data_IF_373435148215
#
_entry.id   IF_373435148215
#
_cell.length_a   1.000
_cell.length_b   1.000
_cell.length_c   1.000
_cell.angle_alpha   90.00
_cell.angle_beta   90.00
_cell.angle_gamma   90.00
#
_symmetry.space_group_name_H-M   'P 1'
#
loop_
_entity.id
_entity.type
_entity.pdbx_description
1 polymer ?
#
# COMPACT_ATOMS: atom_id res chain seq x y z
N UNK A 1 -10.27 -2.06 12.62
CA UNK A 1 -8.95 -1.54 11.29
C UNK A 1 -7.46 -1.77 11.02
N UNK A 2 -7.14 -2.35 12.10
CA UNK A 2 -5.22 -2.03 12.15
C UNK A 2 -4.79 -3.63 11.29
N UNK A 3 -6.09 -4.54 11.62
CA UNK A 3 -5.50 -5.80 10.73
C UNK A 3 -5.96 -5.84 9.51
N UNK A 4 -6.76 -4.87 8.94
CA UNK A 4 -7.04 -4.42 7.53
C UNK A 4 -5.67 -4.62 6.75
N UNK A 5 -4.87 -3.46 7.76
CA UNK A 5 -3.51 -2.54 6.95
C UNK A 5 -2.66 -3.71 7.09
N UNK A 6 -2.64 -4.32 8.45
CA UNK A 6 -1.87 -5.61 8.25
C UNK A 6 -2.26 -6.37 7.38
N UNK A 7 -2.98 -7.40 6.84
CA UNK A 7 -3.66 -7.75 5.83
C UNK A 7 -3.74 -7.09 4.71
N UNK A 8 -3.87 -5.71 4.27
CA UNK A 8 -3.29 -5.25 3.11
C UNK A 8 -1.99 -5.10 2.64
N UNK A 9 -0.88 -5.05 3.69
CA UNK A 9 0.40 -4.60 3.54
C UNK A 9 1.11 -6.72 3.75
N UNK A 10 0.43 -7.27 3.85
CA UNK A 10 0.73 -8.73 3.49
C UNK A 10 0.40 -9.23 2.03
N UNK A 11 -0.72 -8.63 1.88
CA UNK A 11 -1.56 -9.66 0.83
C UNK A 11 -0.72 -8.61 -0.52
N UNK A 12 -0.47 -7.14 -0.29
CA UNK A 12 0.14 -6.52 -1.70
C UNK A 12 1.21 -7.48 -1.85
N UNK A 13 2.15 -6.41 -0.58
CA UNK A 13 4.18 -6.92 -0.44
C UNK A 13 4.53 -8.15 -0.06
N UNK A 14 4.14 -8.81 0.89
CA UNK A 14 4.58 -9.69 1.71
C UNK A 14 5.35 -8.90 2.80
N UNK A 15 4.66 -7.87 3.18
CA UNK A 15 5.37 -6.92 3.99
C UNK A 15 6.79 -6.12 3.80
N UNK A 16 7.36 -6.55 2.67
CA UNK A 16 8.77 -5.65 1.86
C UNK A 16 8.31 -4.37 1.74
N UNK A 17 9.21 -3.30 2.77
CA UNK A 17 9.45 -2.32 1.91
C UNK A 17 9.88 -1.90 0.52
N UNK A 18 10.77 -2.77 0.11
CA UNK A 18 10.84 -2.92 -1.18
C UNK A 18 10.50 -3.70 -2.11
N UNK A 19 9.70 -4.02 -1.74
CA UNK A 19 8.79 -4.58 -2.96
C UNK A 19 8.19 -3.72 -3.97
N UNK A 20 8.44 -4.02 -5.59
CA UNK A 20 8.04 -3.31 -6.82
C UNK A 20 7.34 -4.36 -7.27
N UNK A 21 6.07 -4.06 -7.92
CA UNK A 21 5.42 -4.67 -9.49
C UNK A 21 5.54 -3.56 -10.43
N UNK A 22 5.73 -4.42 -11.55
CA UNK A 22 5.73 -3.83 -12.90
C UNK A 22 4.14 -4.30 -13.41
N UNK A 23 3.76 -3.58 -13.83
CA UNK A 23 2.06 -3.79 -14.40
C UNK A 23 2.05 -3.97 -16.00
N UNK A 24 1.21 -4.57 -16.42
CA UNK A 24 1.42 -4.58 -18.28
C UNK A 24 0.85 -3.54 -18.86
N UNK A 25 0.68 -2.34 -18.50
CA UNK A 25 0.22 -1.30 -19.03
C UNK A 25 1.63 -0.31 -18.53
N UNK A 26 2.42 -0.70 -18.13
CA UNK A 26 4.07 0.20 -17.87
C UNK A 26 4.05 0.41 -16.20
N UNK A 27 3.18 0.92 -15.84
CA UNK A 27 2.83 1.27 -14.01
C UNK A 27 4.19 0.69 -13.21
N UNK A 28 4.14 1.22 -12.07
CA UNK A 28 4.81 0.53 -11.49
C UNK A 28 4.49 0.84 -10.17
N UNK A 29 4.18 -0.73 -9.15
CA UNK A 29 3.64 -0.04 -8.13
C UNK A 29 4.89 -0.21 -6.83
N UNK A 30 4.91 0.75 -5.60
CA UNK A 30 6.03 0.99 -5.20
C UNK A 30 5.55 0.34 -3.55
N UNK A 31 6.28 -0.57 -3.30
CA UNK A 31 6.96 -0.17 -1.96
C UNK A 31 5.34 -1.04 -0.85
N UNK A 32 5.65 -1.16 0.67
CA UNK A 32 5.01 -1.90 1.34
C UNK A 32 3.26 -1.72 1.17
N UNK A 33 3.07 -0.65 0.47
CA UNK A 33 1.17 -0.51 -0.08
C UNK A 33 1.17 -0.83 -1.22
N UNK A 34 2.33 -0.93 -1.60
CA UNK A 34 1.80 -1.37 -3.42
C UNK A 34 1.58 0.24 -4.24
N UNK A 35 2.04 1.28 -3.84
CA UNK A 35 1.51 2.63 -4.64
C UNK A 35 1.74 2.57 -6.08
N UNK A 36 0.89 2.81 -6.62
CA UNK A 36 0.60 3.19 -8.19
C UNK A 36 1.37 4.35 -8.89
N UNK A 37 2.64 4.73 -9.44
CA UNK A 37 3.21 6.12 -9.91
C UNK A 37 2.24 6.50 -11.00
N UNK A 38 0.60 5.80 -11.59
CA UNK A 38 0.20 6.70 -12.53
C UNK A 38 -0.32 7.60 -11.72
N UNK A 39 -0.65 7.46 -10.41
CA UNK A 39 -1.84 8.78 -9.80
C UNK A 39 -0.79 9.33 -8.59
N UNK A 40 -0.09 8.51 -8.13
CA UNK A 40 0.68 8.83 -6.72
C UNK A 40 1.56 9.61 -6.42
N UNK A 41 2.69 8.98 -6.85
CA UNK A 41 4.02 9.28 -7.26
C UNK A 41 5.22 9.98 -7.97
N UNK A 42 5.94 10.24 -7.68
CA UNK A 42 6.97 10.90 -9.35
C UNK A 42 8.01 9.64 -9.21
N UNK A 43 8.94 9.11 -10.90
CA UNK A 43 8.09 9.64 -11.76
C UNK A 43 6.81 8.87 -12.40
N UNK A 44 6.15 9.37 -12.79
CA UNK A 44 4.34 9.41 -13.32
C UNK A 44 3.94 10.87 -13.75
N UNK A 45 2.36 10.48 -14.41
CA UNK A 45 1.91 11.75 -15.68
C UNK A 45 1.03 12.06 -14.24
N UNK A 46 1.12 11.33 -12.95
CA UNK A 46 0.65 12.34 -11.92
C UNK A 46 1.10 12.50 -10.49
N UNK A 47 1.00 12.88 -9.28
CA UNK A 47 1.45 12.92 -8.34
C UNK A 47 1.23 13.86 -7.05
N UNK A 48 -0.30 12.96 -6.84
CA UNK A 48 -0.92 13.23 -6.04
C UNK A 48 -0.70 13.14 -4.30
N UNK A 49 0.17 12.34 -4.02
CA UNK A 49 1.07 12.34 -2.89
C UNK A 49 2.01 13.60 -2.61
N UNK A 50 2.47 14.07 -3.64
CA UNK A 50 3.69 14.74 -3.91
C UNK A 50 4.87 13.80 -3.04
N UNK A 51 4.76 13.11 -3.66
CA UNK A 51 6.18 12.31 -2.92
C UNK A 51 6.78 11.80 -4.25
N UNK A 52 8.45 10.95 -4.42
CA UNK A 52 9.63 10.30 -5.42
C UNK A 52 8.68 8.82 -4.78
N UNK A 53 8.69 8.96 -6.11
CA UNK A 53 8.35 6.83 -5.33
C UNK A 53 9.39 6.36 -4.90
N UNK A 54 10.85 6.47 -5.26
CA UNK A 54 11.83 5.84 -4.82
C UNK A 54 11.85 6.56 -2.82
N UNK A 55 10.99 7.13 -2.82
CA UNK A 55 10.38 7.43 -1.28
C UNK A 55 9.87 6.35 -0.39
N UNK A 56 8.84 5.89 -1.37
CA UNK A 56 7.93 4.54 -0.57
C UNK A 56 8.81 3.18 -0.41
N UNK A 57 10.05 3.64 -1.12
CA UNK A 57 10.91 1.90 -1.02
C UNK A 57 11.67 2.33 0.45
N UNK A 58 11.77 3.19 1.18
CA UNK A 58 12.28 3.47 2.68
C UNK A 58 11.98 2.55 3.62
N UNK A 59 13.03 1.94 4.58
CA UNK A 59 12.11 1.42 5.73
C UNK A 59 11.69 2.40 6.96
N UNK A 60 11.90 3.47 6.72
CA UNK A 60 11.48 4.69 6.85
C UNK A 60 10.03 5.05 6.54
N UNK A 61 8.84 3.97 6.50
CA UNK A 61 7.47 3.96 6.40
C UNK A 61 7.08 5.40 6.26
N UNK A 62 7.51 6.77 6.78
CA UNK A 62 6.69 7.81 7.30
C UNK A 62 5.34 8.41 5.78
N UNK A 63 6.75 8.09 4.58
CA UNK A 63 6.18 8.80 3.64
C UNK A 63 4.93 7.29 3.04
N UNK A 64 5.46 6.86 3.06
CA UNK A 64 4.33 5.52 3.14
C UNK A 64 3.06 5.39 3.56
N UNK A 65 3.28 5.71 4.37
CA UNK A 65 1.75 5.78 5.37
C UNK A 65 0.86 6.88 5.32
N UNK A 66 1.71 7.92 4.93
CA UNK A 66 0.83 9.11 4.18
C UNK A 66 -0.09 9.25 3.45
N UNK A 67 0.53 9.07 2.36
CA UNK A 67 0.34 8.38 1.36
C UNK A 67 -1.04 7.64 0.77
N UNK A 68 -0.47 6.56 2.15
CA UNK A 68 -1.88 5.22 1.59
C UNK A 68 -2.56 5.71 2.28
N UNK A 69 -2.46 6.56 3.61
CA UNK A 69 -4.13 7.13 4.28
C UNK A 69 -4.49 8.30 3.20
N UNK A 70 -3.82 8.89 2.26
CA UNK A 70 -4.66 9.64 1.68
C UNK A 70 -5.61 9.04 0.61
N UNK A 71 -5.02 8.18 -0.03
CA UNK A 71 -5.57 7.21 -1.00
C UNK A 71 -6.80 6.56 0.09
N UNK A 72 -6.80 6.16 1.15
CA UNK A 72 -7.49 5.57 2.16
C UNK A 72 -8.97 6.15 2.18
N UNK A 73 -8.23 7.77 2.50
CA UNK A 73 -9.52 8.83 2.59
C UNK A 73 -10.31 9.19 1.41
N UNK A 74 -9.83 8.75 0.41
CA UNK A 74 -10.35 8.88 -1.06
C UNK A 74 -11.38 7.98 -1.55
N UNK A 75 -10.75 6.37 -1.43
CA UNK A 75 -11.21 5.14 -2.00
C UNK A 75 -11.35 4.10 -0.64
N UNK A 76 -11.05 4.63 -0.01
CA UNK A 76 -11.03 3.16 1.28
C UNK A 76 -10.13 1.93 0.82
N UNK A 77 -10.79 1.21 1.34
CA UNK A 77 -9.53 -0.11 0.95
C UNK A 77 -9.54 -1.28 -0.45
N UNK A 78 -10.65 -0.41 -1.25
CA UNK A 78 -10.94 -1.06 -2.77
C UNK A 78 -9.81 -0.81 -3.56
N UNK A 79 -8.95 0.81 -3.13
CA UNK A 79 -8.32 1.27 -3.59
C UNK A 79 -6.62 0.10 -4.42
N UNK A 80 -6.84 -1.29 -3.28
CA UNK A 80 -5.82 -2.23 -3.43
C UNK A 80 -6.77 -3.59 -3.74
N UNK A 81 -6.35 -4.25 -4.65
CA UNK A 81 -6.54 -5.03 -5.06
C UNK A 81 -6.39 -6.54 -4.51
N UNK A 82 -4.86 -6.62 -3.86
CA UNK A 82 -4.52 -7.48 -3.09
C UNK A 82 -5.59 -7.47 -1.32
N UNK A 83 -5.53 -6.61 -1.21
CA UNK A 83 -7.01 -6.52 0.26
C UNK A 83 -8.01 -6.50 -0.13
N UNK A 84 -8.51 -6.44 -1.52
CA UNK A 84 -10.12 -6.83 -2.07
C UNK A 84 -10.12 -8.17 -1.91
N UNK A 85 -9.12 -9.06 -2.87
CA UNK A 85 -9.00 -10.46 -2.72
C UNK A 85 -8.99 -11.08 -1.39
N UNK A 86 -7.91 -10.66 -0.74
CA UNK A 86 -7.48 -11.83 0.28
C UNK A 86 -7.82 -11.17 1.77
N UNK A 87 -8.68 -10.06 1.91
CA UNK A 87 -8.66 -9.61 3.20
C UNK A 87 -10.42 -8.86 3.61
N UNK A 88 -11.29 -8.76 2.73
CA UNK A 88 -12.51 -7.96 1.88
C UNK A 88 -13.30 -9.15 2.67
N UNK A 89 -13.93 -8.82 3.80
CA UNK A 89 -14.83 -9.95 4.54
C UNK A 89 -14.71 -10.93 5.38
N UNK A 90 -13.55 -10.86 5.48
CA UNK A 90 -12.68 -12.03 6.19
C UNK A 90 -12.46 -11.95 7.50
N UNK A 91 -12.23 -13.06 8.50
CA UNK A 91 -11.77 -13.20 9.77
C UNK A 91 -10.59 -12.15 9.88
N UNK A 92 -10.05 -11.02 10.39
CA UNK A 92 -8.60 -10.56 10.38
C UNK A 92 -7.83 -10.44 11.66
N UNK A 93 -8.70 -10.91 12.32
CA UNK A 93 -7.63 -11.35 13.92
C UNK A 93 -6.44 -11.62 13.81
N UNK A 94 -6.35 -12.86 13.19
CA UNK A 94 -5.05 -13.29 13.26
C UNK A 94 -4.04 -12.50 13.00
N UNK A 95 -3.97 -11.48 12.22
CA UNK A 95 -2.88 -10.79 11.71
C UNK A 95 -2.37 -9.83 12.84
N UNK A 96 -3.24 -9.35 13.89
CA UNK A 96 -2.97 -8.85 15.29
C UNK A 96 -2.75 -9.87 16.62
N UNK A 97 -3.05 -11.03 16.05
CA UNK A 97 -2.94 -12.09 17.65
C UNK A 97 -1.39 -11.92 17.69
N UNK A 98 -1.71 -11.41 19.15
CA UNK A 98 0.13 -11.12 20.12
C UNK A 98 0.25 -9.85 19.97
N UNK A 99 0.46 -9.05 19.37
CA UNK A 99 0.76 -7.88 19.35
C UNK A 99 0.23 -6.69 20.25
N UNK A 100 1.45 -5.83 21.17
CA UNK A 100 1.02 -5.08 22.37
C UNK A 100 1.14 -3.70 21.91
N UNK A 101 0.09 -3.35 21.93
CA UNK A 101 0.24 -1.54 21.16
C UNK A 101 0.18 -0.95 22.62
#
# INVERSE_FOLDING_TARGET
RMADWVCLVNSESGMSTKATNRNRDGTVDYGLFQINNRYWCSPGPHNECRVRCKDLLSNNIKAAVKCAKFIYKRMGFKAWYGWQAKCRGRNLKGYIKGCKF
#
